data_IF_395493273286
#
_entry.id   IF_395493273286
#
_cell.length_a   1.000
_cell.length_b   1.000
_cell.length_c   1.000
_cell.angle_alpha   90.00
_cell.angle_beta   90.00
_cell.angle_gamma   90.00
#
_symmetry.space_group_name_H-M   'P 1'
#
loop_
_entity.id
_entity.type
_entity.pdbx_description
1 polymer ?
#
# COMPACT_ATOMS: atom_id res chain seq x y z
N UNK A 1 -38.61 15.12 1.32
CA UNK A 1 -37.89 14.72 1.03
C UNK A 1 -37.50 13.59 0.54
N UNK A 2 -37.64 12.79 -0.39
CA UNK A 2 -37.70 11.15 -0.63
C UNK A 2 -36.66 10.76 -0.36
N UNK A 3 -36.08 10.34 0.92
CA UNK A 3 -34.36 9.35 1.11
C UNK A 3 -34.99 8.10 -0.13
N UNK A 4 -34.49 8.78 -1.54
CA UNK A 4 -34.15 7.39 -2.03
C UNK A 4 -32.88 6.70 -2.18
N UNK A 5 -32.42 5.64 -1.67
CA UNK A 5 -31.10 5.19 -1.22
C UNK A 5 -30.33 4.81 -2.65
N UNK A 6 -29.03 5.76 -2.91
CA UNK A 6 -28.64 5.71 -4.01
C UNK A 6 -27.38 4.64 -3.39
N UNK A 7 -26.88 4.07 -4.36
CA UNK A 7 -25.96 2.84 -4.69
C UNK A 7 -24.63 3.47 -5.72
N UNK A 8 -23.65 3.83 -4.73
CA UNK A 8 -22.64 4.21 -5.17
C UNK A 8 -21.87 3.21 -5.62
N UNK A 9 -21.73 2.60 -7.00
CA UNK A 9 -20.53 2.06 -7.58
C UNK A 9 -19.49 2.38 -7.83
N UNK A 10 -18.22 2.39 -7.10
CA UNK A 10 -16.86 2.70 -7.39
C UNK A 10 -16.23 1.81 -8.69
N UNK A 11 -15.65 2.86 -8.45
CA UNK A 11 -14.24 1.48 -10.00
C UNK A 11 -13.89 0.65 -9.00
N UNK A 12 -13.81 -1.14 -9.77
CA UNK A 12 -13.78 -2.10 -8.88
C UNK A 12 -12.87 -2.98 -9.64
N UNK A 13 -11.99 -4.09 -8.76
CA UNK A 13 -11.67 -5.23 -9.86
C UNK A 13 -11.32 -6.13 -8.66
N UNK A 14 -11.64 -7.30 -8.92
CA UNK A 14 -11.28 -8.79 -8.18
C UNK A 14 -10.05 -9.65 -8.40
N UNK A 15 -9.19 -9.06 -8.91
CA UNK A 15 -7.89 -9.51 -9.55
C UNK A 15 -6.38 -8.75 -8.53
N UNK A 16 -6.04 -9.84 -7.98
CA UNK A 16 -4.77 -9.81 -7.39
C UNK A 16 -4.09 -9.04 -8.11
N UNK A 17 -3.64 -7.53 -6.80
CA UNK A 17 -2.59 -6.91 -7.15
C UNK A 17 -2.67 -5.66 -8.26
N UNK A 18 -4.47 -5.60 -8.31
CA UNK A 18 -5.10 -4.34 -9.54
C UNK A 18 -4.92 -3.58 -9.02
N UNK A 19 -4.44 -2.31 -9.50
CA UNK A 19 -4.35 -0.84 -9.11
C UNK A 19 -5.45 -0.05 -10.34
N UNK A 20 -5.82 1.17 -9.86
CA UNK A 20 -6.47 2.20 -11.00
C UNK A 20 -5.35 2.71 -11.71
N UNK A 21 -5.27 2.63 -13.01
CA UNK A 21 -4.35 3.51 -13.60
C UNK A 21 -5.04 4.90 -13.42
N UNK A 22 -4.16 5.63 -13.45
CA UNK A 22 -4.33 7.24 -13.55
C UNK A 22 -5.33 7.74 -14.39
N UNK A 23 -5.04 7.36 -15.36
CA UNK A 23 -6.02 8.12 -16.43
C UNK A 23 -7.31 7.42 -16.35
N UNK A 24 -7.79 6.74 -15.51
CA UNK A 24 -9.27 5.48 -15.46
C UNK A 24 -10.03 6.26 -14.74
N UNK A 25 -9.17 6.87 -13.55
CA UNK A 25 -10.37 7.79 -12.49
C UNK A 25 -9.87 9.35 -12.63
N UNK A 26 -10.52 9.91 -11.80
CA UNK A 26 -10.50 10.81 -11.81
C UNK A 26 -10.17 12.18 -10.15
N UNK A 27 -9.66 12.62 -9.71
CA UNK A 27 -9.06 13.52 -8.64
C UNK A 27 -10.12 13.35 -7.48
N UNK A 28 -10.11 12.85 -6.65
CA UNK A 28 -11.03 12.45 -5.56
C UNK A 28 -12.13 11.06 -6.02
N UNK A 29 -11.70 10.34 -6.79
CA UNK A 29 -12.71 9.52 -7.55
C UNK A 29 -12.00 8.16 -6.75
N UNK A 30 -12.91 7.16 -6.14
CA UNK A 30 -12.36 6.26 -5.63
C UNK A 30 -12.77 4.88 -5.93
N UNK A 31 -11.61 3.87 -6.33
CA UNK A 31 -11.70 2.66 -6.69
C UNK A 31 -11.05 1.32 -6.17
N UNK A 32 -11.56 0.57 -5.73
CA UNK A 32 -11.62 -0.99 -4.78
C UNK A 32 -11.44 -1.87 -5.53
N UNK A 33 -10.01 -2.20 -5.03
CA UNK A 33 -9.80 -3.77 -5.53
C UNK A 33 -10.06 -4.95 -4.28
N UNK A 34 -11.17 -5.85 -4.70
CA UNK A 34 -11.67 -6.81 -3.40
C UNK A 34 -11.04 -7.93 -3.80
N UNK A 35 -10.34 -8.18 -4.08
CA UNK A 35 -9.27 -9.57 -4.53
C UNK A 35 -9.17 -9.68 -2.92
N UNK A 36 -8.98 -11.15 -2.55
CA UNK A 36 -9.40 -11.42 -0.90
C UNK A 36 -7.12 -11.36 -0.90
N UNK A 37 -6.71 -11.13 -1.81
CA UNK A 37 -4.93 -11.10 -1.96
C UNK A 37 -5.18 -9.74 -2.18
N UNK A 38 -3.99 -8.75 -1.76
CA UNK A 38 -3.61 -7.20 -2.22
C UNK A 38 -4.91 -6.46 -2.44
N UNK A 39 -5.82 -6.99 -1.66
CA UNK A 39 -6.97 -5.82 -1.70
C UNK A 39 -6.86 -4.58 -1.35
N UNK A 40 -7.33 -3.14 -1.73
CA UNK A 40 -7.36 -2.26 -1.01
C UNK A 40 -8.20 -1.02 -2.10
N UNK A 41 -8.61 0.06 -1.22
CA UNK A 41 -9.28 1.33 -1.63
C UNK A 41 -7.89 2.09 -1.87
N UNK A 42 -8.37 3.11 -3.24
CA UNK A 42 -7.72 3.72 -3.73
C UNK A 42 -8.40 5.00 -3.61
N UNK A 43 -7.52 5.93 -4.23
CA UNK A 43 -7.94 7.35 -4.62
C UNK A 43 -7.15 8.16 -5.81
N UNK A 44 -7.31 9.00 -6.87
CA UNK A 44 -6.66 10.09 -7.31
C UNK A 44 -6.24 11.28 -5.97
N UNK A 45 -5.20 11.81 -6.37
CA UNK A 45 -4.83 13.17 -5.48
C UNK A 45 -5.08 14.27 -6.48
N UNK A 46 -5.00 15.23 -6.01
CA UNK A 46 -5.41 16.66 -6.77
C UNK A 46 -3.87 16.54 -7.84
N UNK A 47 -2.87 16.16 -7.42
CA UNK A 47 -1.88 16.20 -8.50
C UNK A 47 -1.76 15.16 -9.38
N UNK A 48 -2.70 13.94 -9.35
CA UNK A 48 -2.64 13.16 -10.57
C UNK A 48 -2.39 11.61 -9.89
N UNK A 49 -1.73 11.48 -8.97
CA UNK A 49 -1.30 10.01 -7.88
C UNK A 49 -2.07 9.26 -7.68
N UNK A 50 -2.24 8.26 -7.81
CA UNK A 50 -2.79 7.24 -7.27
C UNK A 50 -2.26 7.30 -5.73
N UNK A 51 -3.39 7.23 -4.80
CA UNK A 51 -3.43 6.80 -3.68
C UNK A 51 -3.35 5.57 -2.56
N UNK A 52 -3.09 4.71 -2.41
CA UNK A 52 -3.71 3.39 -1.31
C UNK A 52 -4.16 4.25 -0.19
N UNK A 53 -5.41 4.07 0.61
CA UNK A 53 -5.93 4.78 1.74
C UNK A 53 -6.02 3.19 2.91
N UNK A 54 -6.02 2.00 2.70
CA UNK A 54 -6.14 1.22 3.57
C UNK A 54 -5.03 -0.28 3.55
N UNK A 55 -5.23 -0.35 4.76
CA UNK A 55 -4.66 -1.18 5.61
C UNK A 55 -2.80 -1.31 5.11
N UNK A 56 -2.79 -2.41 5.49
CA UNK A 56 -1.63 -3.24 6.25
C UNK A 56 -0.89 -4.30 5.06
N UNK A 57 -0.48 -4.57 3.80
CA UNK A 57 -0.54 -5.86 3.40
C UNK A 57 0.69 -6.89 4.23
N UNK A 58 -0.07 -7.73 4.87
CA UNK A 58 0.72 -9.15 5.19
C UNK A 58 1.00 -10.02 4.60
N UNK A 59 2.44 -10.42 4.92
CA UNK A 59 2.77 -11.53 3.52
C UNK A 59 4.31 -11.74 3.09
N UNK A 60 4.46 -12.61 2.46
CA UNK A 60 6.02 -12.76 2.11
C UNK A 60 6.68 -12.23 0.89
N UNK A 61 5.85 -11.92 0.19
CA UNK A 61 5.92 -11.17 -0.69
C UNK A 61 5.27 -9.61 -1.12
N UNK A 62 6.40 -8.83 -1.34
CA UNK A 62 5.87 -7.00 -1.43
C UNK A 62 4.40 -6.90 -2.01
N UNK A 63 3.70 -6.10 -1.66
CA UNK A 63 2.55 -5.76 -2.28
C UNK A 63 2.67 -5.17 -3.75
N UNK A 64 2.25 -5.51 -4.88
CA UNK A 64 2.01 -4.81 -5.97
C UNK A 64 3.48 -5.03 -6.64
N UNK A 65 4.28 -6.23 -6.39
CA UNK A 65 5.18 -6.11 -6.85
C UNK A 65 5.49 -6.48 -8.25
N UNK A 66 4.57 -6.59 -9.37
CA UNK A 66 4.18 -6.62 -10.37
C UNK A 66 2.86 -6.18 -10.34
N UNK A 67 2.99 -4.57 -10.88
CA UNK A 67 1.44 -3.80 -11.03
C UNK A 67 0.68 -4.15 -12.05
N UNK A 68 -0.11 -4.85 -11.83
CA UNK A 68 -0.91 -4.80 -12.84
C UNK A 68 -2.06 -3.79 -13.09
N UNK A 69 -2.05 -2.85 -12.36
CA UNK A 69 -2.83 -1.38 -12.86
C UNK A 69 -1.34 -0.78 -13.39
N UNK A 70 -1.11 0.49 -12.29
CA UNK A 70 -0.24 1.39 -12.76
C UNK A 70 0.47 2.58 -11.63
N UNK A 71 1.31 3.29 -12.09
CA UNK A 71 1.94 3.89 -11.22
C UNK A 71 2.57 2.91 -9.70
N UNK A 72 2.62 1.72 -9.65
CA UNK A 72 3.36 1.14 -8.52
C UNK A 72 2.22 1.43 -6.71
N UNK A 73 3.18 0.99 -6.01
CA UNK A 73 2.49 1.41 -4.53
C UNK A 73 2.83 2.91 -4.22
N UNK A 74 2.10 3.16 -3.74
CA UNK A 74 2.16 4.86 -3.21
C UNK A 74 3.21 4.96 -1.65
N UNK A 75 3.54 6.38 -1.59
CA UNK A 75 4.59 6.83 -0.61
C UNK A 75 3.49 6.46 0.41
N UNK A 76 4.64 5.67 0.92
CA UNK A 76 4.00 5.32 3.15
C UNK A 76 3.16 4.30 3.36
N UNK A 77 2.75 3.30 1.85
CA UNK A 77 2.40 2.12 1.93
C UNK A 77 3.14 0.85 3.37
N UNK A 78 2.22 -0.05 3.63
CA UNK A 78 3.00 -0.43 4.59
C UNK A 78 2.94 -2.14 4.44
N UNK A 79 3.94 -2.29 4.56
CA UNK A 79 4.20 -4.51 4.22
C UNK A 79 4.70 -4.87 5.34
N UNK A 80 3.97 -5.94 5.90
CA UNK A 80 4.64 -6.54 6.92
C UNK A 80 5.38 -8.09 6.33
N UNK A 81 6.43 -7.79 6.20
CA UNK A 81 7.08 -8.87 5.40
C UNK A 81 7.53 -10.26 6.39
N UNK A 82 6.24 -11.34 5.96
CA UNK A 82 6.19 -12.39 6.73
C UNK A 82 7.22 -13.39 6.53
N UNK A 83 7.63 -13.51 5.30
CA UNK A 83 8.75 -14.19 4.87
C UNK A 83 10.23 -13.56 5.76
N UNK A 84 9.96 -12.57 6.46
CA UNK A 84 11.54 -12.29 6.94
C UNK A 84 11.22 -11.64 8.12
N UNK A 85 11.03 -12.96 9.03
CA UNK A 85 10.61 -11.91 10.38
C UNK A 85 9.72 -11.04 10.94
N UNK A 86 8.78 -11.38 9.97
CA UNK A 86 7.33 -9.90 9.91
C UNK A 86 8.28 -8.82 10.24
N UNK A 87 9.14 -7.90 9.21
CA UNK A 87 9.99 -6.93 9.08
C UNK A 87 8.74 -6.02 8.45
N UNK A 88 8.73 -5.06 9.48
CA UNK A 88 8.02 -3.60 9.06
C UNK A 88 8.99 -3.07 7.99
N UNK A 89 7.76 -2.83 6.90
CA UNK A 89 8.48 -1.87 5.45
C UNK A 89 7.56 -0.81 5.16
N UNK A 90 8.13 0.14 4.92
CA UNK A 90 7.36 1.27 4.33
C UNK A 90 8.03 1.10 2.88
N UNK A 91 7.27 2.10 2.25
CA UNK A 91 7.26 2.28 0.25
C UNK A 91 7.81 3.76 0.91
N UNK A 92 8.96 3.80 0.54
CA UNK A 92 9.55 5.36 0.44
C UNK A 92 9.40 6.37 -0.95
N UNK A 93 8.31 5.62 -2.20
CA UNK A 93 8.54 5.81 -3.56
C UNK A 93 9.31 5.23 -4.48
N UNK A 94 10.22 4.72 -4.20
CA UNK A 94 11.09 3.62 -4.85
C UNK A 94 11.51 2.20 -4.42
N UNK A 95 11.42 2.10 -3.51
CA UNK A 95 11.56 0.58 -2.41
C UNK A 95 10.83 0.62 -1.13
N UNK A 96 10.67 -0.65 -0.65
CA UNK A 96 10.28 -0.80 0.22
C UNK A 96 11.55 -1.11 1.44
N UNK A 97 11.43 -0.10 2.41
CA UNK A 97 12.44 0.12 3.27
C UNK A 97 11.79 -0.31 4.35
N UNK A 98 12.83 -1.13 5.47
CA UNK A 98 12.74 -1.37 6.78
C UNK A 98 12.67 -0.25 8.00
N UNK A 99 11.65 -0.90 8.48
CA UNK A 99 11.47 0.18 9.95
C UNK A 99 12.11 -0.78 11.05
N UNK A 100 13.48 -0.14 11.79
CA UNK A 100 13.69 -0.65 12.72
C UNK A 100 13.42 0.23 14.06
N UNK A 101 13.95 -0.37 15.39
CA UNK A 101 13.39 0.25 16.52
C UNK A 101 14.24 1.85 16.01
N UNK A 102 14.47 2.38 17.65
CA UNK A 102 15.08 3.97 17.04
C UNK A 102 16.42 3.79 17.25
N UNK A 103 17.29 2.53 17.85
CA UNK A 103 18.46 2.08 17.97
C UNK A 103 19.11 1.00 16.98
N UNK A 104 17.79 0.73 16.22
CA UNK A 104 18.51 -0.26 14.84
C UNK A 104 19.47 0.48 13.62
N UNK A 105 20.28 -0.52 13.15
CA UNK A 105 21.07 -0.13 12.57
C UNK A 105 20.95 0.12 10.91
N UNK A 106 21.34 0.71 10.02
CA UNK A 106 20.67 0.92 8.32
C UNK A 106 19.85 0.19 8.27
N UNK A 107 20.31 -1.26 7.91
CA UNK A 107 19.84 -2.21 7.67
C UNK A 107 18.44 -2.54 8.56
N UNK A 108 17.86 -2.15 9.46
CA UNK A 108 16.50 -2.21 10.25
C UNK A 108 16.96 -3.42 11.13
N UNK A 109 18.07 -4.06 11.52
CA UNK A 109 18.35 -4.99 12.57
C UNK A 109 18.44 -3.90 14.04
N UNK A 110 17.51 -4.67 14.72
CA UNK A 110 17.35 -4.37 15.95
C UNK A 110 18.93 -4.87 16.67
N UNK A 111 19.96 -4.20 16.62
CA UNK A 111 21.17 -4.05 17.35
C UNK A 111 21.37 -3.37 18.22
N UNK A 112 21.40 -3.46 19.27
CA UNK A 112 21.46 -2.91 20.51
C UNK A 112 22.92 -3.53 20.78
N UNK A 113 23.55 -2.26 20.42
CA UNK A 113 25.01 -2.25 20.47
C UNK A 113 24.98 -1.45 21.82
N UNK A 114 25.18 -2.14 23.09
CA UNK A 114 25.65 -1.34 23.99
C UNK A 114 26.68 -0.84 24.11
N UNK A 115 26.83 0.56 24.76
CA UNK A 115 28.19 1.14 24.51
C UNK A 115 29.32 0.83 25.39
N UNK A 116 29.19 -0.33 25.89
CA UNK A 116 30.41 -1.15 26.36
C UNK A 116 31.19 -1.49 25.52
N UNK A 117 30.88 -1.82 24.63
CA UNK A 117 31.18 -2.54 23.39
C UNK A 117 30.42 -1.98 22.11
#
# INVERSE_FOLDING_TARGET
MTTTPVTLLSKRSGNTSDRPLDTTIQAGELAINFAAAENGLYFKDSVGDIRKVTGVHYGSSAPNSTPAGETGNSVGEIWVDSGTNNFLRVWDGTTFIKIGAAFADAAGTATVTIASG
#
